data_IF_198468457955
#
_entry.id   IF_198468457955
#
_cell.length_a   1.000
_cell.length_b   1.000
_cell.length_c   1.000
_cell.angle_alpha   90.00
_cell.angle_beta   90.00
_cell.angle_gamma   90.00
#
_symmetry.space_group_name_H-M   'P 1'
#
loop_
_entity.id
_entity.type
_entity.pdbx_description
1 polymer ?
#
# COMPACT_ATOMS: atom_id res chain seq x y z
N UNK A 1 5.51 4.11 -20.02
CA UNK A 1 6.34 4.51 -18.98
C UNK A 1 6.86 3.48 -17.62
N UNK A 2 5.98 3.46 -16.15
CA UNK A 2 5.80 2.97 -15.42
C UNK A 2 4.88 1.21 -15.86
N UNK A 3 5.50 0.36 -15.08
CA UNK A 3 5.60 -0.87 -15.72
C UNK A 3 4.98 -1.77 -14.31
N UNK A 4 5.37 -1.37 -13.19
CA UNK A 4 5.09 -1.93 -11.65
C UNK A 4 5.30 -0.97 -11.36
N UNK A 5 3.42 -0.50 -10.44
CA UNK A 5 3.22 0.34 -9.40
C UNK A 5 2.71 -0.34 -8.42
N UNK A 6 3.36 0.00 -7.16
CA UNK A 6 2.99 -0.46 -5.81
C UNK A 6 2.28 0.82 -5.03
N UNK A 7 1.38 0.36 -4.34
CA UNK A 7 0.24 1.45 -3.38
C UNK A 7 0.72 0.31 -2.32
N UNK A 8 1.27 1.46 -1.57
CA UNK A 8 0.96 0.99 0.39
C UNK A 8 -0.22 1.65 1.03
N UNK A 9 -0.81 0.47 1.48
CA UNK A 9 -2.70 0.68 1.47
C UNK A 9 -2.42 0.39 2.91
N UNK A 10 -3.47 1.49 4.13
CA UNK A 10 -3.77 1.30 5.17
C UNK A 10 -4.55 1.62 5.53
N UNK A 11 -6.04 1.49 5.01
CA UNK A 11 -7.33 1.69 5.09
C UNK A 11 -7.87 2.93 5.81
N UNK A 12 -7.31 3.65 5.13
CA UNK A 12 -7.30 5.48 5.62
C UNK A 12 -8.49 6.42 4.27
N UNK A 13 -8.52 7.27 4.51
CA UNK A 13 -9.08 8.04 2.81
C UNK A 13 -8.17 8.48 2.20
N UNK A 14 -7.07 8.39 2.70
CA UNK A 14 -5.74 9.05 1.78
C UNK A 14 -4.95 8.14 2.01
N UNK A 15 -5.03 6.40 1.94
CA UNK A 15 -4.44 5.24 1.10
C UNK A 15 -6.02 5.26 -0.08
N UNK A 16 -6.92 5.15 0.13
CA UNK A 16 -7.68 4.86 -0.62
C UNK A 16 -7.44 6.40 -1.92
N UNK A 17 -7.29 7.48 -1.47
CA UNK A 17 -6.85 8.00 -3.06
C UNK A 17 -5.45 8.01 -3.68
N UNK A 18 -4.65 7.38 -2.68
CA UNK A 18 -3.59 6.38 -3.33
C UNK A 18 -4.06 5.60 -4.45
N UNK A 19 -4.72 4.31 -3.81
CA UNK A 19 -5.57 3.94 -4.97
C UNK A 19 -5.69 3.99 -5.81
N UNK A 20 -7.03 5.46 -6.11
CA UNK A 20 -7.33 5.51 -7.13
C UNK A 20 -6.41 6.57 -7.95
N UNK A 21 -5.08 6.75 -7.60
CA UNK A 21 -4.13 7.49 -8.19
C UNK A 21 -3.24 6.13 -8.71
N UNK A 22 -3.34 4.97 -8.24
CA UNK A 22 -2.26 3.91 -8.79
C UNK A 22 -3.03 3.05 -9.98
N UNK A 23 -5.02 3.08 -9.69
CA UNK A 23 -5.63 2.58 -10.94
C UNK A 23 -5.27 3.41 -12.14
N UNK A 24 -5.22 4.61 -11.92
CA UNK A 24 -5.37 5.82 -12.83
C UNK A 24 -4.02 5.33 -13.70
N UNK A 25 -2.70 5.84 -13.16
CA UNK A 25 -1.65 5.41 -13.80
C UNK A 25 -1.29 4.18 -14.70
N UNK A 26 -1.75 3.14 -13.73
CA UNK A 26 -1.73 2.04 -14.00
C UNK A 26 -2.38 1.26 -15.27
N UNK A 27 -4.06 2.30 -15.38
CA UNK A 27 -4.15 1.93 -16.74
C UNK A 27 -3.93 2.85 -17.96
N UNK A 28 -3.27 4.05 -17.39
CA UNK A 28 -2.42 5.00 -18.48
C UNK A 28 -1.46 4.41 -19.27
N UNK A 29 -1.13 3.49 -18.39
CA UNK A 29 0.95 3.10 -18.85
C UNK A 29 0.56 1.35 -18.89
N UNK A 30 -0.85 0.70 -19.23
CA UNK A 30 -0.65 -1.13 -19.16
C UNK A 30 0.06 -0.92 -17.90
N UNK A 31 0.29 -1.12 -16.80
CA UNK A 31 0.83 -1.30 -15.43
C UNK A 31 0.05 -2.21 -14.34
N UNK A 32 1.05 -3.04 -14.06
CA UNK A 32 0.54 -3.86 -12.94
C UNK A 32 0.46 -3.42 -12.14
N UNK A 33 -0.63 -3.60 -11.35
CA UNK A 33 -0.33 -2.76 -9.55
C UNK A 33 -0.92 -3.58 -8.61
N UNK A 34 -0.07 -3.59 -8.02
CA UNK A 34 0.08 -4.50 -6.81
C UNK A 34 -0.07 -3.49 -5.62
N UNK A 35 -0.97 -3.88 -4.54
CA UNK A 35 -1.73 -3.34 -3.18
C UNK A 35 -0.91 -4.37 -2.18
N UNK A 36 -0.15 -3.40 -1.02
CA UNK A 36 0.63 -3.68 -0.15
C UNK A 36 -0.51 -3.56 1.05
N UNK A 37 -0.54 -4.20 2.37
CA UNK A 37 -1.49 -3.62 3.23
C UNK A 37 -0.15 -4.22 4.74
N UNK A 38 0.69 -3.93 5.25
CA UNK A 38 1.15 -4.57 6.43
C UNK A 38 0.19 -4.72 8.08
N UNK A 39 -0.48 -5.84 8.28
CA UNK A 39 -0.76 -6.71 9.70
C UNK A 39 0.44 -6.05 10.47
N UNK A 40 -0.23 -6.09 11.78
CA UNK A 40 0.06 -6.02 12.99
C UNK A 40 1.79 -6.40 12.91
N UNK A 41 2.92 -5.86 13.28
CA UNK A 41 4.13 -6.40 13.32
C UNK A 41 3.88 -7.41 14.59
N UNK A 42 3.04 -7.55 15.84
CA UNK A 42 3.03 -8.61 16.85
C UNK A 42 2.65 -10.01 16.27
N UNK A 43 1.95 -9.62 15.09
CA UNK A 43 1.35 -11.16 14.96
C UNK A 43 2.44 -11.84 14.22
N UNK A 44 3.95 -11.19 13.66
CA UNK A 44 5.33 -11.91 13.09
C UNK A 44 5.77 -12.80 14.23
N UNK A 45 5.42 -13.00 15.46
CA UNK A 45 5.40 -14.04 16.29
C UNK A 45 4.93 -15.79 16.10
N UNK A 46 3.43 -15.31 15.38
CA UNK A 46 3.00 -16.44 15.36
C UNK A 46 3.30 -17.13 13.78
N UNK A 47 3.56 -18.46 13.52
CA UNK A 47 3.68 -19.06 12.78
C UNK A 47 2.95 -18.78 11.01
N UNK A 48 3.43 -19.12 10.36
CA UNK A 48 2.72 -18.71 8.91
C UNK A 48 1.37 -19.58 9.22
N UNK A 49 1.47 -20.59 9.38
CA UNK A 49 0.03 -21.37 9.31
C UNK A 49 -0.64 -21.38 10.66
N UNK A 50 -0.33 -20.64 11.55
CA UNK A 50 -0.98 -20.58 12.94
C UNK A 50 -2.89 -19.88 12.02
N UNK A 51 -3.98 -20.78 12.89
CA UNK A 51 -5.07 -20.19 12.17
C UNK A 51 -5.57 -18.79 12.60
N UNK A 52 -5.22 -18.46 13.57
CA UNK A 52 -5.61 -17.13 13.96
C UNK A 52 -4.70 -15.38 13.21
N UNK A 53 -3.65 -16.19 12.69
CA UNK A 53 -3.34 -15.62 11.36
C UNK A 53 -3.77 -15.37 10.11
N UNK A 54 -3.76 -17.17 9.60
CA UNK A 54 -4.85 -17.27 8.37
C UNK A 54 -6.15 -16.76 8.25
N UNK A 55 -6.89 -16.64 9.60
CA UNK A 55 -7.94 -15.58 10.03
C UNK A 55 -7.84 -14.27 9.68
N UNK A 56 -6.87 -13.42 10.28
CA UNK A 56 -6.89 -12.42 9.92
C UNK A 56 -6.84 -11.62 8.97
N UNK A 57 -5.78 -12.85 8.17
CA UNK A 57 -5.44 -12.26 6.37
C UNK A 57 -6.76 -12.18 5.62
N UNK A 58 -7.17 -13.40 5.84
CA UNK A 58 -8.39 -13.68 4.71
C UNK A 58 -9.22 -12.67 5.15
N UNK A 59 -9.49 -12.03 6.36
CA UNK A 59 -10.67 -10.92 6.51
C UNK A 59 -10.19 -9.04 5.93
N UNK A 60 -8.64 -9.55 5.71
CA UNK A 60 -7.87 -8.16 5.87
C UNK A 60 -8.16 -8.43 4.00
N UNK A 61 -7.88 -9.46 3.87
CA UNK A 61 -8.44 -9.56 2.12
C UNK A 61 -9.77 -8.84 1.30
N UNK A 62 -10.83 -9.94 2.18
CA UNK A 62 -11.80 -9.81 1.82
C UNK A 62 -12.27 -8.15 2.64
N UNK A 63 -11.79 -6.97 3.49
CA UNK A 63 -11.87 -5.90 3.66
C UNK A 63 -11.72 -5.10 2.26
N UNK A 64 -10.37 -5.50 1.94
CA UNK A 64 -10.19 -4.67 1.05
C UNK A 64 -10.50 -4.86 -0.42
N UNK A 65 -10.99 -6.37 -1.07
CA UNK A 65 -12.25 -6.45 -1.84
C UNK A 65 -13.38 -5.51 -1.93
N UNK A 66 -14.03 -5.92 -0.67
CA UNK A 66 -15.27 -4.90 -0.41
C UNK A 66 -14.83 -3.58 -0.85
N UNK A 67 -14.19 -3.05 -0.01
CA UNK A 67 -13.55 -1.19 0.12
C UNK A 67 -14.00 -0.68 -1.64
N UNK A 68 -12.41 -1.87 -2.14
CA UNK A 68 -11.74 -1.12 -3.14
C UNK A 68 -12.97 -1.98 -4.47
N UNK A 69 -14.27 -2.40 -4.43
CA UNK A 69 -14.67 -3.12 -5.56
C UNK A 69 -15.23 -1.65 -6.59
N UNK A 70 -15.58 -1.10 -5.74
CA UNK A 70 -15.98 0.01 -6.60
C UNK A 70 -14.78 0.95 -7.74
N UNK A 71 -13.45 1.17 -7.28
CA UNK A 71 -12.74 1.66 -7.61
C UNK A 71 -11.86 0.47 -8.92
N UNK A 72 -11.83 -0.94 -8.20
CA UNK A 72 -11.38 -1.92 -9.40
C UNK A 72 -12.45 -2.17 -10.43
N UNK A 73 -13.83 -1.96 -10.42
CA UNK A 73 -14.31 -2.19 -11.51
C UNK A 73 -14.08 -1.99 -12.98
N UNK A 74 -13.58 -3.27 -13.71
CA UNK A 74 -13.04 -3.04 -14.63
C UNK A 74 -11.69 -2.94 -15.21
N UNK A 75 -10.65 -2.89 -13.75
CA UNK A 75 -9.29 -3.06 -14.02
C UNK A 75 -8.64 -4.25 -13.50
N UNK A 76 -8.23 -4.97 -14.21
CA UNK A 76 -7.85 -6.52 -13.63
C UNK A 76 -6.42 -7.10 -13.33
N UNK A 77 -5.48 -5.88 -14.01
CA UNK A 77 -4.09 -5.91 -13.80
C UNK A 77 -3.70 -5.76 -11.95
N UNK A 78 -4.33 -5.99 -10.90
CA UNK A 78 -3.69 -5.99 -10.26
C UNK A 78 -4.19 -7.00 -9.17
N UNK A 79 -3.10 -7.35 -7.77
CA UNK A 79 -3.03 -7.89 -6.77
C UNK A 79 -3.48 -7.39 -5.72
N UNK A 80 -3.35 -8.28 -4.32
CA UNK A 80 -3.34 -7.92 -3.36
C UNK A 80 -2.68 -8.72 -2.34
N UNK A 81 -1.91 -8.59 -1.04
CA UNK A 81 -0.69 -8.87 -0.38
C UNK A 81 -1.09 -8.21 0.84
N UNK A 82 -0.90 -8.67 2.09
CA UNK A 82 -0.56 -8.64 3.53
C UNK A 82 0.01 -9.36 4.11
N UNK A 83 1.00 -9.12 5.11
CA UNK A 83 1.85 -9.74 6.27
C UNK A 83 2.21 -9.42 7.34
N UNK A 84 2.25 -9.52 8.26
CA UNK A 84 2.41 -9.24 9.58
C UNK A 84 4.42 -8.32 9.21
N UNK A 85 4.42 -7.30 9.44
CA UNK A 85 5.91 -7.05 9.12
C UNK A 85 6.01 -5.54 9.58
N UNK A 86 7.11 -4.57 9.18
CA UNK A 86 7.62 -3.00 9.50
C UNK A 86 6.98 -2.55 8.26
N UNK A 87 5.29 -1.76 8.07
CA UNK A 87 5.31 -1.23 6.89
C UNK A 87 6.13 -0.63 5.55
N UNK A 88 6.95 -0.29 6.42
CA UNK A 88 7.97 1.10 5.54
C UNK A 88 8.96 -0.18 5.14
N UNK A 89 9.67 -0.80 6.09
CA UNK A 89 10.63 -1.74 5.25
C UNK A 89 10.22 -2.68 4.35
N UNK A 90 9.13 -3.51 4.57
CA UNK A 90 8.59 -4.16 3.92
C UNK A 90 7.99 -3.93 2.34
N UNK A 91 7.52 -2.56 2.61
CA UNK A 91 7.09 -1.94 1.43
C UNK A 91 8.20 -1.82 0.63
N UNK A 92 9.48 -1.18 1.03
CA UNK A 92 10.62 -1.32 0.52
C UNK A 92 11.33 -2.51 -0.31
N UNK A 93 11.03 -3.62 0.72
CA UNK A 93 11.46 -4.93 -0.06
C UNK A 93 10.84 -5.20 -0.72
N UNK A 94 9.48 -5.32 -1.21
CA UNK A 94 8.74 -5.83 -1.97
C UNK A 94 9.23 -4.84 -3.42
N UNK A 95 9.15 -3.60 -2.91
CA UNK A 95 9.74 -2.81 -4.34
C UNK A 95 11.10 -3.27 -4.69
N UNK A 96 11.69 -3.85 -4.04
CA UNK A 96 13.51 -4.16 -4.53
C UNK A 96 13.23 -5.55 -5.72
N UNK A 97 12.58 -6.26 -4.71
CA UNK A 97 12.01 -7.54 -5.28
C UNK A 97 11.30 -8.07 -6.26
N UNK A 98 10.43 -7.60 -6.52
CA UNK A 98 9.40 -6.76 -7.58
C UNK A 98 9.82 -5.85 -9.30
N UNK A 99 11.11 -5.02 -8.33
CA UNK A 99 11.28 -4.36 -9.71
C UNK A 99 10.32 -3.07 -9.77
N UNK A 100 9.51 -3.02 -8.48
CA UNK A 100 8.80 -1.81 -8.73
C UNK A 100 8.99 0.01 -9.48
N UNK A 101 8.52 0.30 -9.86
CA UNK A 101 9.29 1.66 -10.59
C UNK A 101 8.19 3.07 -9.98
N UNK A 102 7.49 1.95 -9.47
CA UNK A 102 6.35 3.62 -8.70
C UNK A 102 6.26 3.39 -7.02
N UNK A 103 6.49 3.66 -6.16
CA UNK A 103 5.58 3.23 -4.97
C UNK A 103 4.81 4.82 -4.79
N UNK A 104 3.47 4.56 -4.54
CA UNK A 104 2.27 5.77 -4.36
C UNK A 104 2.05 5.21 -2.87
N UNK A 105 1.76 5.69 -2.22
CA UNK A 105 0.89 6.23 -0.58
C UNK A 105 0.27 7.81 -0.48
N UNK A 106 -0.98 7.36 0.20
CA UNK A 106 -1.36 8.71 1.17
C UNK A 106 -0.49 9.26 2.01
N UNK A 107 -0.75 10.46 2.10
CA UNK A 107 -0.57 11.33 2.94
C UNK A 107 -1.35 11.39 4.59
N UNK A 108 -0.49 11.05 5.97
CA UNK A 108 -1.12 10.86 6.92
C UNK A 108 -2.27 12.46 7.12
N UNK A 109 -3.53 12.11 8.11
CA UNK A 109 -4.19 13.36 8.15
C UNK A 109 -4.12 13.86 9.62
N UNK A 110 -3.67 15.60 9.36
CA UNK A 110 -3.18 16.36 10.01
C UNK A 110 -3.91 17.49 10.64
N UNK A 111 -4.31 18.56 11.83
CA UNK A 111 -5.16 19.25 11.61
C UNK A 111 -5.31 20.28 10.65
N UNK A 112 -5.56 21.13 10.24
CA UNK A 112 -5.36 22.36 8.86
C UNK A 112 -4.37 23.29 9.62
N UNK A 113 -4.73 23.44 11.01
CA UNK A 113 -3.42 24.70 11.47
C UNK A 113 -2.55 24.18 11.99
N UNK A 114 -1.99 22.73 12.00
CA UNK A 114 -1.20 22.53 12.82
C UNK A 114 0.42 22.73 11.68
N UNK A 115 1.49 22.61 12.46
CA UNK A 115 2.97 22.41 11.96
C UNK A 115 3.55 21.01 11.79
N UNK A 116 2.47 19.77 11.91
CA UNK A 116 3.29 18.54 11.89
C UNK A 116 3.48 18.65 10.30
N UNK A 117 4.27 17.53 10.11
CA UNK A 117 4.67 16.84 8.67
C UNK A 117 3.16 16.00 8.00
N UNK A 118 3.05 16.27 6.95
CA UNK A 118 2.23 15.54 6.44
C UNK A 118 2.43 13.97 6.36
N UNK A 119 4.00 13.92 6.09
CA UNK A 119 4.81 12.66 5.59
C UNK A 119 5.10 12.05 7.11
N UNK A 120 4.27 11.37 7.93
CA UNK A 120 4.63 10.44 9.00
C UNK A 120 5.69 9.99 8.66
N UNK A 121 6.13 8.54 9.98
CA UNK A 121 6.97 8.38 10.01
C UNK A 121 7.39 7.02 9.05
N UNK A 122 6.55 6.11 8.96
CA UNK A 122 6.74 5.60 7.57
C UNK A 122 6.42 5.62 5.99
N UNK A 123 6.17 7.16 6.31
CA UNK A 123 6.13 7.54 4.80
C UNK A 123 7.58 8.29 4.55
N UNK A 124 8.32 9.05 5.88
CA UNK A 124 9.30 9.34 5.67
C UNK A 124 10.51 8.38 5.10
N UNK A 125 10.27 6.99 5.63
CA UNK A 125 10.86 5.73 5.76
C UNK A 125 11.22 5.08 4.15
N UNK A 126 10.31 5.47 3.71
CA UNK A 126 9.80 4.84 2.72
C UNK A 126 10.70 6.15 1.66
N UNK A 127 10.30 7.41 1.56
CA UNK A 127 11.02 8.44 1.05
C UNK A 127 12.78 7.84 0.94
N UNK A 128 12.90 7.53 1.96
CA UNK A 128 14.70 7.14 1.64
C UNK A 128 14.88 6.20 1.84
N UNK A 129 14.19 5.55 1.60
CA UNK A 129 14.89 3.74 1.46
C UNK A 129 14.20 2.93 0.66
N UNK A 130 13.59 3.37 -0.47
CA UNK A 130 12.88 3.05 -1.29
C UNK A 130 13.74 3.64 -2.99
N UNK A 131 13.71 2.26 -3.71
CA UNK A 131 14.35 2.21 -4.80
C UNK A 131 13.88 2.51 -6.05
N UNK A 132 12.84 3.32 -5.84
CA UNK A 132 12.02 3.85 -6.88
C UNK A 132 11.66 5.23 -7.05
N UNK A 133 10.92 6.28 -7.28
CA UNK A 133 10.23 7.22 -7.24
C UNK A 133 8.73 6.84 -6.14
N UNK A 134 8.75 8.00 -5.39
CA UNK A 134 7.71 7.49 -4.53
C UNK A 134 6.39 8.86 -4.60
N UNK A 135 5.44 8.47 -4.74
CA UNK A 135 4.33 9.80 -5.16
C UNK A 135 3.72 9.90 -3.48
N UNK A 136 3.71 10.43 -2.80
CA UNK A 136 2.99 11.29 -1.98
C UNK A 136 1.53 11.41 -2.02
N UNK A 137 0.06 11.45 -1.84
CA UNK A 137 -1.25 11.71 -2.50
C UNK A 137 -1.51 12.22 -1.29
N UNK A 138 -1.77 13.86 -1.41
CA UNK A 138 -2.54 14.35 -0.19
C UNK A 138 -3.72 14.27 -0.18
N UNK A 139 -4.24 14.38 1.27
CA UNK A 139 -5.62 13.98 1.59
C UNK A 139 -6.83 14.97 0.67
#
# INVERSE_FOLDING_TARGET
>A
MFKRILVAYKFTPASRKALEKGIELANDNGARLHIFHALDYRLKSLDESAPELIEISEETKLRFQTEAESLLKGFNNVTFGCLPADPALETCKIARLDKTDLIILGSHQIPEQSYISRVDYVGMTILEKAPCPVMLIPQ
#
